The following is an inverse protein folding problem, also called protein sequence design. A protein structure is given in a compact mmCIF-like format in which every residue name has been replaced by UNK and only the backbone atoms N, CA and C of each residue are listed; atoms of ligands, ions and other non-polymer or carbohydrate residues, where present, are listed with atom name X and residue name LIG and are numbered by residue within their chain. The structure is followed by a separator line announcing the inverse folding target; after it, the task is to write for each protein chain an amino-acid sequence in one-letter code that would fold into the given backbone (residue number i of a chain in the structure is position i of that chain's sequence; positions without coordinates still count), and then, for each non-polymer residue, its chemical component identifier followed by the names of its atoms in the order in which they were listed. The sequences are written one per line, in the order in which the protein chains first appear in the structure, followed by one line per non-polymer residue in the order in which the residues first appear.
data_IF_320535294999
#
_entry.id   IF_320535294999
#
_cell.length_a   1.000
_cell.length_b   1.000
_cell.length_c   1.000
_cell.angle_alpha   90.00
_cell.angle_beta   90.00
_cell.angle_gamma   90.00
#
_symmetry.space_group_name_H-M   'P 1'
#
loop_
_entity.id
_entity.type
_entity.pdbx_description
1 polymer ?
#
# COMPACT_ATOMS: atom_id res chain seq x y z
N UNK A 1 -50.25 23.25 -67.34
CA UNK A 1 -50.19 21.87 -67.06
C UNK A 1 -48.90 22.78 -65.57
N UNK A 2 -49.83 22.07 -64.56
CA UNK A 2 -49.45 21.84 -62.72
C UNK A 2 -47.50 22.26 -62.78
N UNK A 3 -47.13 22.83 -61.61
CA UNK A 3 -47.26 23.12 -59.98
C UNK A 3 -46.49 23.60 -59.44
N UNK A 4 -46.49 24.78 -58.88
CA UNK A 4 -45.59 25.29 -57.27
C UNK A 4 -44.22 24.87 -57.03
N UNK A 5 -43.78 26.72 -57.16
CA UNK A 5 -43.15 26.78 -55.78
C UNK A 5 -42.92 26.42 -54.78
N UNK A 6 -41.68 26.16 -54.37
CA UNK A 6 -41.01 26.53 -52.77
C UNK A 6 -40.52 27.35 -52.44
N UNK A 7 -40.80 28.20 -51.51
CA UNK A 7 -40.32 29.03 -51.15
C UNK A 7 -38.99 28.94 -49.92
N UNK A 8 -37.51 29.90 -49.43
CA UNK A 8 -36.75 29.92 -48.99
C UNK A 8 -37.23 30.34 -47.30
N UNK A 9 -37.47 29.14 -46.42
CA UNK A 9 -37.18 29.32 -45.21
C UNK A 9 -35.83 29.58 -44.34
N UNK A 10 -35.47 30.75 -43.96
CA UNK A 10 -34.33 30.44 -43.22
C UNK A 10 -34.37 30.41 -41.80
N UNK A 11 -33.67 29.43 -40.93
CA UNK A 11 -33.86 29.35 -39.82
C UNK A 11 -32.84 29.68 -38.78
N UNK A 12 -32.99 31.27 -38.39
CA UNK A 12 -31.93 31.56 -37.34
C UNK A 12 -31.98 30.42 -36.15
N UNK A 13 -29.98 30.36 -36.32
CA UNK A 13 -30.12 29.73 -34.79
C UNK A 13 -29.59 31.20 -33.98
N UNK A 14 -30.62 31.32 -32.97
CA UNK A 14 -30.19 31.62 -31.40
C UNK A 14 -29.30 30.90 -31.13
N UNK A 15 -28.08 31.44 -31.35
CA UNK A 15 -26.69 30.87 -29.76
C UNK A 15 -26.85 31.50 -29.13
N UNK A 16 -27.96 31.17 -27.64
CA UNK A 16 -27.80 31.12 -26.47
C UNK A 16 -26.21 30.91 -25.79
N UNK A 17 -25.67 32.53 -25.29
CA UNK A 17 -24.43 32.20 -24.81
C UNK A 17 -25.31 32.15 -23.11
N UNK A 18 -24.79 30.87 -22.48
CA UNK A 18 -25.10 29.92 -21.30
C UNK A 18 -23.76 30.94 -20.62
N UNK A 19 -23.67 32.02 -19.44
CA UNK A 19 -22.08 32.28 -19.13
C UNK A 19 -23.03 31.44 -17.37
N UNK A 20 -22.79 30.23 -17.30
CA UNK A 20 -22.65 29.36 -16.28
C UNK A 20 -21.16 30.11 -15.22
N UNK A 21 -22.19 30.50 -14.82
CA UNK A 21 -21.23 30.85 -13.13
C UNK A 21 -21.02 29.82 -12.45
N UNK A 22 -19.64 29.64 -12.78
CA UNK A 22 -18.74 28.34 -11.94
C UNK A 22 -18.83 28.68 -10.51
N UNK A 23 -19.84 28.53 -9.52
CA UNK A 23 -19.39 28.88 -8.71
C UNK A 23 -18.32 28.02 -8.34
N UNK A 24 -17.06 28.25 -7.65
CA UNK A 24 -16.22 27.35 -7.07
C UNK A 24 -16.99 26.20 -6.20
N UNK A 25 -17.52 25.35 -6.29
CA UNK A 25 -17.50 24.44 -5.04
C UNK A 25 -16.18 24.06 -4.49
N UNK A 26 -15.95 24.39 -3.78
CA UNK A 26 -14.64 23.96 -2.46
C UNK A 26 -15.02 22.44 -2.99
N UNK A 27 -14.29 21.83 -3.49
CA UNK A 27 -14.19 19.77 -2.78
C UNK A 27 -13.83 20.42 -1.57
N UNK A 28 -14.88 19.71 -0.71
CA UNK A 28 -15.36 19.41 0.92
C UNK A 28 -14.05 19.03 1.19
N UNK A 29 -13.27 19.82 2.25
CA UNK A 29 -12.06 19.24 2.50
C UNK A 29 -12.05 17.88 3.46
N UNK A 30 -11.31 16.74 2.58
CA UNK A 30 -10.75 15.69 3.33
C UNK A 30 -11.24 15.40 4.69
N UNK A 31 -12.02 14.89 5.52
CA UNK A 31 -12.13 14.71 6.82
C UNK A 31 -12.04 12.95 7.10
N UNK A 32 -11.51 12.61 8.43
CA UNK A 32 -11.75 10.92 9.08
C UNK A 32 -12.26 10.89 10.16
N UNK A 33 -13.22 9.53 9.94
CA UNK A 33 -13.75 9.14 11.16
C UNK A 33 -12.63 8.21 12.10
N UNK A 34 -12.50 8.14 13.15
CA UNK A 34 -11.68 7.78 14.06
C UNK A 34 -12.47 6.29 14.88
N UNK A 35 -11.42 5.19 14.86
CA UNK A 35 -11.99 4.16 15.22
C UNK A 35 -11.13 3.52 16.03
N UNK A 36 -10.88 3.34 17.91
CA UNK A 36 -10.17 3.08 18.58
C UNK A 36 -10.43 1.78 18.21
N UNK A 37 -9.25 0.93 18.10
CA UNK A 37 -8.90 -0.60 18.19
C UNK A 37 -9.49 -1.67 19.15
N UNK A 38 -9.19 -0.84 20.19
CA UNK A 38 -9.01 -1.50 21.59
C UNK A 38 -7.81 -2.41 21.82
N UNK A 39 -7.53 -3.08 22.88
CA UNK A 39 -6.65 -3.36 23.36
C UNK A 39 -6.84 -5.51 24.17
N UNK A 40 -5.95 -5.72 23.73
CA UNK A 40 -6.24 -7.26 24.56
C UNK A 40 -5.91 -7.61 26.12
N UNK A 41 -6.49 -6.48 26.66
CA UNK A 41 -6.68 -5.96 28.01
C UNK A 41 -5.68 -5.83 28.90
N UNK A 42 -4.14 -5.11 28.20
CA UNK A 42 -3.18 -4.66 28.51
C UNK A 42 -2.99 -3.03 28.33
N UNK A 43 -1.99 -2.01 28.36
CA UNK A 43 -1.77 -0.77 28.17
C UNK A 43 -1.57 -0.67 27.02
N UNK A 44 -0.58 -1.60 26.00
CA UNK A 44 -0.40 -0.72 24.81
C UNK A 44 -0.69 -1.78 24.05
N UNK A 45 -0.49 -0.85 22.41
CA UNK A 45 -0.84 -1.80 20.99
C UNK A 45 -0.42 -1.26 19.89
N UNK A 46 -0.07 -1.75 19.24
CA UNK A 46 0.97 -1.63 17.49
C UNK A 46 -0.01 -2.33 16.89
N UNK A 47 -0.67 -1.40 15.78
CA UNK A 47 -0.82 -2.14 14.07
C UNK A 47 0.28 -1.52 13.58
N UNK A 48 0.25 -2.58 12.73
CA UNK A 48 1.18 -3.32 11.50
C UNK A 48 0.48 -3.12 10.40
N UNK A 49 -0.24 -3.60 10.21
CA UNK A 49 -1.30 -4.02 8.33
C UNK A 49 -2.28 -3.72 8.53
N UNK A 50 -3.06 -3.38 7.37
CA UNK A 50 -4.30 -3.40 7.08
C UNK A 50 -4.62 -3.97 5.43
N UNK A 51 -5.70 -5.05 5.54
CA UNK A 51 -5.97 -5.47 4.44
C UNK A 51 -7.56 -4.54 3.78
N UNK A 52 -7.28 -4.93 2.43
CA UNK A 52 -8.67 -3.89 1.40
C UNK A 52 -10.04 -4.34 2.01
N UNK A 53 -10.32 -5.44 3.09
CA UNK A 53 -11.08 -5.65 4.04
C UNK A 53 -11.43 -4.52 4.74
N UNK A 54 -10.64 -4.14 5.54
CA UNK A 54 -10.64 -3.02 6.68
C UNK A 54 -9.58 -3.71 7.70
N UNK A 55 -9.15 -4.98 8.12
CA UNK A 55 -8.80 -5.77 9.10
C UNK A 55 -7.50 -5.09 9.48
N UNK A 56 -7.26 -4.82 10.65
CA UNK A 56 -6.06 -4.32 10.91
C UNK A 56 -5.21 -5.87 11.66
N UNK A 57 -3.64 -5.91 11.76
CA UNK A 57 -3.59 -6.77 12.59
C UNK A 57 -1.93 -5.88 13.32
N UNK A 58 -1.48 -6.63 14.48
CA UNK A 58 -0.48 -6.01 15.28
C UNK A 58 0.17 -6.51 16.22
N UNK A 59 0.31 -5.86 17.24
CA UNK A 59 0.64 -7.01 18.60
C UNK A 59 0.17 -5.84 19.62
N UNK A 60 -0.73 -6.83 20.47
CA UNK A 60 -0.97 -6.11 21.93
C UNK A 60 -0.77 -6.36 22.68
N UNK A 61 -0.25 -5.74 24.16
CA UNK A 61 -0.37 -6.23 25.65
C UNK A 61 -1.61 -7.30 26.02
N UNK A 62 -1.04 -8.01 26.99
CA UNK A 62 -2.40 -8.78 27.35
C UNK A 62 -2.32 -8.12 28.82
N UNK A 63 -3.42 -8.60 29.67
CA UNK A 63 -3.48 -8.17 31.04
C UNK A 63 -2.35 -8.94 32.15
N UNK A 64 -1.80 -10.25 31.30
CA UNK A 64 -1.12 -10.75 32.62
C UNK A 64 0.63 -10.39 31.91
N UNK A 65 0.65 -9.51 31.14
CA UNK A 65 2.00 -9.29 30.36
C UNK A 65 2.34 -9.87 28.96
N UNK A 66 3.60 -9.93 28.46
CA UNK A 66 3.57 -10.29 26.40
C UNK A 66 2.79 -9.68 25.36
N UNK A 67 3.43 -9.67 24.61
CA UNK A 67 3.06 -8.96 23.14
C UNK A 67 2.17 -10.45 22.51
N UNK A 68 1.02 -10.06 22.08
CA UNK A 68 0.06 -11.06 21.48
C UNK A 68 -0.50 -10.82 20.12
N UNK A 69 -0.16 -11.31 18.87
CA UNK A 69 -0.67 -10.93 17.76
C UNK A 69 -2.29 -10.98 17.54
N UNK A 70 -2.63 -9.89 16.97
CA UNK A 70 -3.92 -9.76 16.73
C UNK A 70 -4.52 -9.08 15.66
N UNK A 71 -5.98 -9.86 15.16
CA UNK A 71 -6.69 -9.49 14.43
C UNK A 71 -7.31 -8.48 14.86
N UNK A 72 -7.88 -7.34 14.14
CA UNK A 72 -8.99 -6.68 14.08
C UNK A 72 -9.84 -6.77 13.28
N UNK A 73 -11.10 -6.86 13.67
CA UNK A 73 -12.25 -6.49 12.39
C UNK A 73 -13.29 -6.41 12.96
N UNK A 74 -13.93 -5.71 11.77
CA UNK A 74 -14.92 -4.32 12.71
C UNK A 74 -16.43 -4.99 12.88
N UNK A 75 -16.28 -6.79 12.68
CA UNK A 75 -17.71 -7.28 13.28
C UNK A 75 -17.26 -8.00 14.15
N UNK A 76 -16.25 -8.07 14.67
CA UNK A 76 -15.68 -9.08 15.55
C UNK A 76 -14.47 -8.82 16.93
N UNK A 77 -14.61 -7.26 16.79
CA UNK A 77 -13.52 -6.79 17.34
C UNK A 77 -12.42 -7.01 17.68
N UNK A 78 -11.31 -7.10 18.49
CA UNK A 78 -10.21 -7.77 18.60
C UNK A 78 -10.18 -9.22 19.17
N UNK A 79 -9.45 -9.69 18.17
CA UNK A 79 -8.97 -11.64 17.88
C UNK A 79 -7.58 -11.28 18.11
N UNK A 80 -7.41 -12.63 19.15
CA UNK A 80 -5.95 -13.04 19.39
C UNK A 80 -5.72 -14.05 19.19
N UNK A 81 -4.63 -14.50 18.19
CA UNK A 81 -4.08 -14.96 17.14
C UNK A 81 -3.58 -16.21 18.12
N UNK A 82 -3.19 -16.38 19.16
CA UNK A 82 -2.28 -17.32 19.98
C UNK A 82 -3.35 -18.41 20.35
N UNK A 83 -2.61 -19.54 20.20
CA UNK A 83 -3.46 -20.69 20.78
C UNK A 83 -4.17 -20.89 22.13
N UNK A 84 -4.41 -21.47 22.39
CA UNK A 84 -4.79 -21.62 24.20
C UNK A 84 -3.76 -22.33 24.56
N UNK A 85 -3.61 -21.69 26.05
CA UNK A 85 -2.72 -22.14 26.85
C UNK A 85 -2.60 -23.09 26.66
N UNK A 86 -1.41 -23.76 26.75
CA UNK A 86 -0.68 -25.31 26.55
C UNK A 86 -0.96 -25.90 25.75
N UNK A 87 -1.39 -25.73 23.85
CA UNK A 87 -1.17 -25.92 22.63
C UNK A 87 0.16 -26.79 22.54
N UNK A 88 1.35 -26.26 23.15
CA UNK A 88 2.65 -26.17 22.28
C UNK A 88 3.30 -27.11 23.28
N UNK A 89 3.17 -27.63 24.69
CA UNK A 89 3.32 -28.72 25.46
C UNK A 89 4.24 -28.25 26.00
N UNK A 90 5.33 -27.04 26.08
CA UNK A 90 6.53 -26.34 26.99
C UNK A 90 5.65 -25.02 27.44
N UNK A 91 5.96 -24.97 28.77
CA UNK A 91 5.56 -23.80 29.81
C UNK A 91 5.56 -22.24 29.13
N UNK A 92 4.42 -22.18 28.34
CA UNK A 92 4.97 -20.84 27.40
C UNK A 92 4.30 -19.47 28.13
N UNK A 93 4.88 -19.12 29.04
CA UNK A 93 5.26 -18.00 30.01
C UNK A 93 6.26 -16.99 29.42
N UNK A 94 6.75 -17.42 28.04
CA UNK A 94 8.08 -16.21 27.89
C UNK A 94 8.02 -15.72 26.27
N UNK A 95 7.28 -16.28 25.44
CA UNK A 95 6.77 -16.08 24.07
C UNK A 95 6.20 -14.67 24.05
N UNK A 96 6.46 -13.86 23.19
CA UNK A 96 5.78 -12.73 22.35
C UNK A 96 5.38 -12.86 20.80
N UNK A 97 4.02 -12.61 20.59
CA UNK A 97 3.65 -13.36 19.29
C UNK A 97 3.58 -11.66 18.63
N UNK A 98 3.68 -11.43 17.19
CA UNK A 98 3.42 -10.31 16.55
C UNK A 98 3.27 -10.29 15.42
N UNK A 99 2.32 -9.99 14.36
CA UNK A 99 1.77 -9.70 13.85
C UNK A 99 2.38 -8.91 12.61
N UNK A 100 2.80 -9.44 10.94
CA UNK A 100 3.68 -8.55 10.24
C UNK A 100 3.12 -8.03 9.17
N UNK A 101 2.22 -9.07 8.48
CA UNK A 101 1.19 -8.72 7.19
C UNK A 101 -0.16 -9.13 7.46
N UNK A 102 -1.01 -9.09 6.55
CA UNK A 102 -2.29 -9.59 6.44
C UNK A 102 -2.51 -9.60 4.68
N UNK A 103 -2.79 -10.42 4.24
CA UNK A 103 -3.84 -10.34 2.90
C UNK A 103 -5.03 -10.07 3.12
N UNK A 104 -5.80 -10.11 1.90
CA UNK A 104 -7.26 -9.69 1.14
C UNK A 104 -8.29 -11.09 1.72
N UNK A 105 -7.55 -11.74 1.93
CA UNK A 105 -8.39 -13.53 2.71
C UNK A 105 -8.44 -13.45 3.77
N UNK A 106 -7.83 -12.85 4.86
CA UNK A 106 -7.76 -12.53 6.12
C UNK A 106 -6.46 -13.43 6.67
N UNK A 107 -5.62 -14.04 5.92
CA UNK A 107 -4.75 -14.84 6.24
C UNK A 107 -3.58 -13.88 6.83
N UNK A 108 -2.82 -14.24 8.28
CA UNK A 108 -2.03 -13.41 8.97
C UNK A 108 -0.74 -14.29 8.71
N UNK A 109 0.43 -13.39 8.06
CA UNK A 109 1.74 -13.64 9.02
C UNK A 109 2.37 -12.97 9.87
N UNK A 110 3.31 -13.76 10.75
CA UNK A 110 3.99 -12.98 11.92
C UNK A 110 5.45 -13.40 12.67
N UNK A 111 5.27 -13.55 13.09
CA UNK A 111 6.70 -13.91 14.66
C UNK A 111 6.33 -14.18 15.44
N UNK A 112 7.12 -15.38 16.32
CA UNK A 112 7.01 -15.54 17.66
C UNK A 112 8.15 -15.61 18.15
N UNK A 113 8.56 -15.01 19.28
CA UNK A 113 10.22 -14.25 19.68
C UNK A 113 9.93 -14.92 20.77
N UNK A 114 11.03 -15.64 21.50
CA UNK A 114 11.81 -16.28 22.73
C UNK A 114 13.00 -16.18 23.11
N UNK A 115 13.41 -17.00 24.12
CA UNK A 115 14.65 -16.85 24.29
C UNK A 115 15.25 -17.97 23.29
N UNK A 116 15.10 -18.74 23.05
CA UNK A 116 15.16 -19.76 22.08
C UNK A 116 15.63 -19.45 20.70
N UNK A 117 14.85 -17.86 20.06
CA UNK A 117 14.74 -17.36 18.64
C UNK A 117 13.99 -16.88 18.40
N UNK A 118 13.68 -16.94 16.98
CA UNK A 118 12.54 -16.21 16.32
C UNK A 118 11.89 -17.75 15.15
N UNK A 119 10.51 -17.40 15.07
CA UNK A 119 10.04 -18.82 13.98
C UNK A 119 9.08 -17.81 13.56
N UNK A 120 8.61 -17.92 12.51
CA UNK A 120 7.77 -17.78 11.61
C UNK A 120 6.09 -18.51 12.27
N UNK A 121 5.27 -17.35 11.83
CA UNK A 121 3.68 -18.28 11.99
C UNK A 121 3.03 -17.56 10.70
N UNK A 122 1.80 -18.57 10.15
CA UNK A 122 1.03 -18.36 9.41
C UNK A 122 -0.12 -18.40 10.19
N UNK A 123 -1.50 -17.70 10.16
CA UNK A 123 -2.70 -18.07 10.95
C UNK A 123 -3.91 -17.68 10.04
N UNK A 124 -4.95 -18.57 10.04
CA UNK A 124 -6.38 -18.06 9.23
C UNK A 124 -7.37 -18.73 10.46
N UNK A 125 -8.49 -18.11 9.96
CA UNK A 125 -9.72 -18.18 10.49
C UNK A 125 -9.91 -20.13 10.79
N UNK A 126 -9.77 -20.32 9.84
CA UNK A 126 -10.15 -22.28 9.79
C UNK A 126 -9.04 -22.94 10.59
N UNK A 127 -7.90 -22.82 10.84
CA UNK A 127 -6.67 -23.06 11.43
C UNK A 127 -5.99 -22.75 12.61
N UNK A 128 -6.21 -21.66 12.71
CA UNK A 128 -5.65 -21.32 13.94
C UNK A 128 -3.99 -21.18 13.59
N UNK A 129 -3.23 -20.49 14.42
CA UNK A 129 -1.76 -20.06 13.97
C UNK A 129 -0.95 -21.65 14.01
N UNK A 130 -0.54 -21.28 12.86
CA UNK A 130 0.66 -22.53 12.49
C UNK A 130 1.71 -21.88 12.33
N UNK A 131 2.73 -22.36 13.94
CA UNK A 131 4.32 -22.07 14.08
C UNK A 131 4.96 -23.35 12.63
N UNK A 132 5.98 -22.31 12.05
CA UNK A 132 6.89 -22.40 10.87
C UNK A 132 8.01 -23.57 11.79
N UNK A 133 8.52 -24.26 11.40
CA UNK A 133 10.12 -24.61 12.04
C UNK A 133 10.55 -24.73 10.46
N UNK A 134 12.02 -23.67 10.15
CA UNK A 134 12.28 -23.84 9.19
C UNK A 134 13.11 -25.34 9.02
N UNK A 135 13.40 -25.78 7.45
CA UNK A 135 14.21 -27.13 7.63
C UNK A 135 16.23 -26.75 8.42
N UNK A 136 16.38 -27.79 8.96
CA UNK A 136 17.89 -27.92 9.71
C UNK A 136 18.17 -26.30 10.02
N UNK A 137 17.77 -26.09 11.44
CA UNK A 137 19.08 -25.12 11.64
C UNK A 137 19.10 -25.46 13.07
N UNK A 138 20.33 -26.45 13.42
CA UNK A 138 20.57 -26.61 14.49
C UNK A 138 21.40 -25.20 15.81
N UNK A 139 21.17 -24.28 14.90
CA UNK A 139 21.08 -22.47 15.51
C UNK A 139 20.44 -21.47 15.07
N UNK A 140 19.52 -21.23 14.11
CA UNK A 140 19.15 -20.69 13.53
C UNK A 140 17.52 -20.49 13.89
N UNK A 141 16.68 -18.76 13.18
CA UNK A 141 16.04 -18.36 13.47
C UNK A 141 15.53 -18.28 12.24
N UNK A 142 13.91 -17.62 12.10
CA UNK A 142 13.57 -17.15 10.78
C UNK A 142 12.36 -16.65 11.13
N UNK A 143 11.97 -15.24 10.35
CA UNK A 143 10.52 -14.56 10.46
C UNK A 143 10.33 -14.40 9.04
N UNK A 144 8.92 -14.08 9.48
CA UNK A 144 7.88 -13.78 8.06
C UNK A 144 7.89 -12.36 8.11
N UNK A 145 7.97 -11.68 6.59
CA UNK A 145 8.05 -10.08 6.33
C UNK A 145 6.84 -10.11 5.33
N UNK A 146 6.32 -10.70 4.62
CA UNK A 146 5.04 -10.27 3.80
C UNK A 146 3.85 -11.57 3.72
N UNK A 147 3.18 -11.53 2.84
CA UNK A 147 1.94 -12.23 2.17
C UNK A 147 1.64 -11.95 1.24
N UNK A 148 1.24 -12.81 0.55
CA UNK A 148 0.46 -12.02 -0.74
C UNK A 148 -0.96 -12.72 -0.80
N UNK A 149 -1.66 -12.04 -1.75
CA UNK A 149 -3.46 -13.28 -2.42
C UNK A 149 -2.99 -13.96 -2.83
N UNK A 150 -2.56 -14.85 -2.77
CA UNK A 150 -2.14 -16.15 -3.20
C UNK A 150 -2.34 -17.03 -1.85
N UNK A 151 -2.07 -16.56 -0.53
CA UNK A 151 -1.44 -17.13 0.34
C UNK A 151 -0.42 -17.43 0.28
N UNK A 152 0.78 -16.71 -0.22
CA UNK A 152 1.95 -17.27 0.00
C UNK A 152 3.03 -16.20 0.82
N UNK A 153 3.66 -16.90 2.15
CA UNK A 153 4.03 -16.06 2.22
C UNK A 153 5.59 -16.14 2.36
N UNK A 154 6.39 -14.55 2.42
CA UNK A 154 7.70 -14.52 2.27
C UNK A 154 8.42 -14.26 3.75
N UNK A 155 9.52 -14.81 3.73
CA UNK A 155 10.11 -15.02 5.11
C UNK A 155 11.71 -14.92 4.66
N UNK A 156 12.49 -14.92 5.82
CA UNK A 156 14.36 -14.63 5.77
C UNK A 156 14.32 -15.59 6.82
N UNK A 157 15.57 -16.64 6.65
CA UNK A 157 16.15 -17.31 7.42
C UNK A 157 17.89 -17.55 7.67
N UNK A 158 17.70 -17.49 8.89
CA UNK A 158 19.60 -17.11 9.18
C UNK A 158 20.09 -18.69 10.14
N UNK A 159 20.53 -19.40 8.67
CA UNK A 159 22.16 -20.04 9.63
C UNK A 159 23.29 -20.27 9.62
N UNK A 160 23.74 -20.65 11.10
CA UNK A 160 25.27 -20.41 11.47
C UNK A 160 25.64 -22.09 10.12
N UNK A 161 26.23 -22.10 9.38
CA UNK A 161 26.91 -22.62 9.06
C UNK A 161 28.36 -22.69 8.67
N UNK A 162 29.00 -23.86 9.18
CA UNK A 162 30.66 -23.50 8.77
C UNK A 162 31.24 -22.55 10.19
N UNK A 163 30.22 -22.15 11.33
CA UNK A 163 30.79 -20.45 11.83
C UNK A 163 30.41 -19.30 11.15
N UNK A 164 29.62 -19.45 10.16
CA UNK A 164 29.46 -18.33 9.34
C UNK A 164 27.90 -18.00 8.99
N UNK A 165 26.95 -16.95 9.66
CA UNK A 165 25.96 -16.67 9.33
C UNK A 165 25.27 -16.44 8.05
N UNK A 166 24.25 -17.24 7.56
CA UNK A 166 23.51 -17.09 6.33
C UNK A 166 22.31 -16.88 6.13
N UNK A 167 21.94 -15.72 5.21
CA UNK A 167 20.95 -15.42 5.19
C UNK A 167 20.02 -15.82 4.01
N UNK A 168 19.13 -16.92 3.95
CA UNK A 168 18.15 -17.19 3.11
C UNK A 168 16.45 -16.86 2.90
N UNK A 169 16.20 -15.83 1.68
CA UNK A 169 14.85 -15.47 1.44
C UNK A 169 14.33 -16.91 1.43
N UNK A 170 12.89 -17.49 1.39
CA UNK A 170 11.88 -18.32 1.45
C UNK A 170 10.56 -18.01 1.31
N UNK A 171 9.86 -18.65 0.13
CA UNK A 171 8.24 -18.43 -0.10
C UNK A 171 7.68 -19.91 0.97
N UNK A 172 7.13 -20.07 1.57
CA UNK A 172 6.27 -20.54 1.88
C UNK A 172 4.49 -20.80 1.51
N UNK A 173 3.91 -21.57 1.43
CA UNK A 173 2.50 -21.84 1.27
C UNK A 173 1.80 -22.57 2.06
N UNK A 174 0.65 -22.51 2.62
CA UNK A 174 0.17 -23.74 3.42
C UNK A 174 -0.52 -24.81 2.57
N UNK A 175 0.38 -26.25 3.47
CA UNK A 175 0.68 -27.82 2.31
C UNK A 175 1.39 -27.73 1.62
N UNK A 176 2.22 -26.95 1.85
CA UNK A 176 3.61 -27.15 0.65
C UNK A 176 4.64 -26.91 1.73
N UNK A 177 6.21 -27.52 0.98
CA UNK A 177 7.41 -27.82 1.99
C UNK A 177 8.04 -25.81 1.46
N UNK A 178 8.83 -25.37 2.24
CA UNK A 178 9.77 -23.98 2.08
C UNK A 178 10.30 -23.76 0.62
N UNK A 179 9.86 -23.11 0.24
CA UNK A 179 11.35 -22.94 -0.93
C UNK A 179 12.26 -21.57 -1.00
N UNK A 180 12.85 -22.27 -0.60
CA UNK A 180 14.71 -21.43 -0.85
C UNK A 180 14.77 -20.89 -2.23
N UNK A 181 14.58 -19.69 -2.10
CA UNK A 181 15.02 -18.59 -3.37
C UNK A 181 16.29 -19.09 -4.29
N UNK A 182 17.00 -19.34 -3.15
CA UNK A 182 18.82 -19.49 -3.92
C UNK A 182 19.22 -17.87 -3.51
N UNK A 183 20.39 -18.24 -4.35
CA UNK A 183 21.20 -16.86 -4.55
C UNK A 183 22.03 -16.41 -6.02
N UNK A 184 22.08 -15.31 -6.15
CA UNK A 184 22.46 -14.58 -7.60
C UNK A 184 24.22 -15.16 -7.50
N UNK A 185 24.41 -15.89 -6.80
CA UNK A 185 25.78 -16.22 -6.81
C UNK A 185 26.31 -16.70 -5.53
N UNK A 186 26.91 -17.45 -5.58
CA UNK A 186 28.43 -17.67 -4.82
C UNK A 186 29.38 -16.51 -3.89
N UNK A 187 28.78 -15.92 -3.19
CA UNK A 187 29.72 -14.39 -2.75
C UNK A 187 30.96 -14.97 -2.68
N UNK A 188 31.47 -14.06 -2.31
CA UNK A 188 33.23 -13.77 -1.93
C UNK A 188 33.68 -14.54 -0.80
N UNK A 189 34.66 -15.66 -1.45
CA UNK A 189 35.14 -16.56 -0.20
C UNK A 189 33.71 -18.11 0.00
N UNK A 190 32.71 -17.75 -0.96
CA UNK A 190 31.86 -18.94 -0.52
C UNK A 190 30.70 -18.37 0.52
N UNK A 191 30.92 -17.18 0.68
CA UNK A 191 29.78 -16.44 1.47
C UNK A 191 28.37 -16.20 0.84
N UNK A 192 27.70 -16.94 0.81
CA UNK A 192 26.31 -16.15 -0.01
C UNK A 192 25.17 -15.85 0.75
N UNK A 193 24.52 -14.95 0.49
CA UNK A 193 23.38 -14.28 1.59
C UNK A 193 22.26 -14.06 0.34
N UNK A 194 20.84 -14.28 0.49
CA UNK A 194 19.40 -13.31 0.02
C UNK A 194 18.46 -12.86 0.81
N UNK A 195 17.92 -11.68 0.72
CA UNK A 195 17.24 -10.72 1.45
C UNK A 195 15.91 -10.39 0.86
N UNK A 196 14.66 -11.19 1.01
CA UNK A 196 13.45 -11.01 0.04
C UNK A 196 12.88 -9.55 1.01
N UNK A 197 12.58 -8.75 0.23
CA UNK A 197 11.97 -7.44 0.69
C UNK A 197 10.09 -7.29 0.60
N UNK A 198 10.08 -8.35 -0.67
CA UNK A 198 8.99 -7.79 -0.99
C UNK A 198 7.92 -8.81 -1.97
N UNK A 199 6.81 -9.37 -1.62
CA UNK A 199 6.29 -10.62 -2.92
C UNK A 199 4.85 -9.88 -3.39
N UNK A 200 4.68 -9.81 -4.67
CA UNK A 200 3.11 -9.44 -5.28
C UNK A 200 2.01 -10.77 -5.22
N UNK A 201 1.28 -10.58 -5.59
CA UNK A 201 -0.06 -11.26 -6.06
C UNK A 201 0.18 -12.37 -7.34
N UNK A 202 1.59 -12.15 -8.08
CA UNK A 202 2.08 -13.11 -8.98
C UNK A 202 2.86 -13.62 -8.58
N UNK A 203 3.19 -14.16 -7.16
CA UNK A 203 4.15 -15.27 -6.39
C UNK A 203 5.26 -14.27 -6.95
N UNK A 204 5.84 -13.20 -7.29
CA UNK A 204 6.96 -13.19 -7.72
C UNK A 204 7.62 -12.42 -6.44
N UNK A 205 8.70 -12.46 -6.16
CA UNK A 205 9.37 -11.57 -5.07
C UNK A 205 10.85 -10.80 -5.73
N UNK A 206 11.55 -9.91 -4.57
CA UNK A 206 12.17 -8.88 -5.20
C UNK A 206 12.92 -8.77 -3.55
N UNK A 207 13.89 -8.20 -3.84
CA UNK A 207 15.29 -8.13 -2.51
C UNK A 207 15.99 -7.94 -3.19
N UNK A 208 17.65 -8.26 -2.62
CA UNK A 208 18.87 -8.25 -2.54
C UNK A 208 19.54 -9.57 -2.51
N UNK A 209 20.53 -9.94 -3.50
CA UNK A 209 21.16 -11.16 -3.10
C UNK A 209 22.93 -10.56 -3.10
N UNK A 210 24.01 -11.38 -2.57
CA UNK A 210 24.82 -11.60 -3.04
C UNK A 210 25.53 -12.43 -4.19
N UNK A 211 26.40 -11.41 -5.01
CA UNK A 211 26.93 -12.16 -6.42
C UNK A 211 27.87 -12.77 -6.45
N UNK A 212 28.63 -13.22 -7.78
CA UNK A 212 29.88 -14.10 -7.58
C UNK A 212 30.95 -13.02 -7.52
N UNK A 213 30.79 -11.83 -7.79
CA UNK A 213 31.92 -10.61 -7.84
C UNK A 213 31.79 -9.97 -6.64
N UNK A 214 30.76 -11.07 -5.18
CA UNK A 214 31.06 -10.11 -3.88
C UNK A 214 30.36 -9.07 -3.87
N UNK A 215 29.48 -8.82 -4.67
CA UNK A 215 28.87 -7.23 -4.74
C UNK A 215 26.96 -7.60 -4.33
N UNK A 216 26.11 -7.09 -3.69
CA UNK A 216 25.51 -7.06 -3.91
C UNK A 216 24.45 -6.40 -5.30
N UNK A 217 23.00 -7.43 -5.67
CA UNK A 217 21.89 -6.55 -7.08
C UNK A 217 20.84 -6.84 -6.43
N UNK A 218 20.06 -6.39 -6.58
CA UNK A 218 18.90 -6.53 -6.74
C UNK A 218 18.27 -7.58 -7.75
N UNK A 219 17.49 -8.27 -7.03
CA UNK A 219 16.93 -9.52 -8.17
C UNK A 219 15.17 -9.17 -7.78
N UNK A 220 14.55 -10.18 -8.90
CA UNK A 220 13.00 -10.58 -9.45
C UNK A 220 13.63 -12.38 -8.92
N UNK A 221 12.44 -12.75 -8.47
CA UNK A 221 12.24 -14.31 -8.17
C UNK A 221 10.97 -14.50 -8.46
N UNK A 222 11.04 -15.66 -9.64
CA UNK A 222 10.02 -16.41 -9.68
C UNK A 222 10.13 -17.74 -9.92
N UNK A 223 8.73 -18.45 -9.18
CA UNK A 223 8.85 -20.03 -8.81
C UNK A 223 9.76 -20.99 -10.45
N UNK A 224 8.89 -20.43 -11.37
CA UNK A 224 9.61 -21.32 -12.58
C UNK A 224 10.34 -20.81 -13.08
N UNK A 225 11.18 -19.76 -12.78
CA UNK A 225 12.39 -18.94 -14.22
C UNK A 225 13.28 -18.70 -12.85
N UNK A 226 13.45 -19.01 -11.40
CA UNK A 226 14.60 -19.00 -10.18
C UNK A 226 14.46 -17.19 -10.13
N UNK A 227 16.04 -16.90 -9.62
CA UNK A 227 16.27 -15.62 -9.83
C UNK A 227 17.15 -14.86 -11.04
N UNK A 228 16.62 -13.91 -10.99
CA UNK A 228 16.71 -12.62 -12.14
C UNK A 228 17.47 -11.47 -11.65
N UNK A 229 18.83 -11.07 -11.76
CA UNK A 229 19.29 -9.97 -11.75
C UNK A 229 19.25 -8.64 -12.39
N UNK A 230 18.71 -7.83 -11.48
CA UNK A 230 17.90 -6.51 -12.25
C UNK A 230 19.06 -5.93 -12.45
N UNK A 231 20.49 -5.76 -12.26
CA UNK A 231 21.25 -5.07 -12.81
C UNK A 231 21.65 -4.05 -11.77
N UNK A 232 22.58 -2.58 -12.00
CA UNK A 232 22.99 -1.25 -11.67
C UNK A 232 22.52 -0.27 -12.29
N UNK A 233 22.61 1.13 -12.32
CA UNK A 233 23.03 2.54 -12.61
C UNK A 233 24.01 2.66 -13.61
N UNK A 234 24.77 1.37 -13.09
CA UNK A 234 26.15 1.72 -13.40
C UNK A 234 27.44 1.47 -12.47
N UNK A 235 26.98 1.49 -11.30
CA UNK A 235 27.29 1.32 -9.89
C UNK A 235 27.96 -0.26 -9.63
N UNK A 236 28.37 -0.73 -7.99
CA UNK A 236 28.57 -2.15 -8.17
C UNK A 236 27.02 -2.13 -7.03
N UNK A 237 26.62 -1.77 -6.74
CA UNK A 237 25.47 -1.86 -5.81
C UNK A 237 23.88 -1.96 -6.16
N UNK A 238 23.25 -2.42 -5.60
CA UNK A 238 21.67 -2.25 -5.55
C UNK A 238 20.83 -3.03 -4.87
N UNK A 239 19.24 -2.78 -4.69
CA UNK A 239 18.12 -3.22 -3.77
C UNK A 239 16.94 -2.63 -4.49
N UNK A 240 16.35 -3.84 -4.29
CA UNK A 240 14.66 -3.56 -4.76
C UNK A 240 14.03 -4.11 -3.22
N UNK A 241 13.28 -2.44 -3.14
CA UNK A 241 12.20 -2.99 -1.87
C UNK A 241 11.02 -2.72 -1.88
N UNK A 242 10.25 -2.59 -3.27
CA UNK A 242 8.82 -3.56 -3.56
C UNK A 242 8.56 -3.70 -4.90
N UNK A 243 7.66 -4.23 -4.79
CA UNK A 243 7.20 -4.36 -5.98
C UNK A 243 5.45 -3.91 -6.74
N UNK A 244 5.26 -3.98 -7.54
CA UNK A 244 3.77 -4.13 -8.11
C UNK A 244 3.20 -5.23 -8.36
N UNK A 245 1.76 -5.37 -8.69
CA UNK A 245 1.20 -6.59 -9.46
C UNK A 245 1.06 -6.71 -11.09
N UNK A 246 2.11 -5.31 -11.86
CA UNK A 246 2.08 -5.45 -12.57
C UNK A 246 3.93 -5.92 -13.04
N UNK A 247 4.12 -6.25 -11.84
CA UNK A 247 5.57 -6.83 -12.16
C UNK A 247 6.65 -5.44 -12.21
N UNK A 248 6.20 -4.53 -11.70
CA UNK A 248 7.50 -3.03 -11.84
C UNK A 248 8.11 -2.93 -10.40
N UNK A 249 9.41 -2.96 -10.85
CA UNK A 249 10.24 -3.42 -9.70
C UNK A 249 10.66 -2.00 -9.04
N UNK A 250 11.28 -1.50 -7.81
CA UNK A 250 11.18 -0.10 -7.35
C UNK A 250 12.40 -0.68 -6.46
N UNK A 251 13.66 0.12 -5.89
CA UNK A 251 14.80 0.28 -5.31
C UNK A 251 15.73 1.59 -5.05
N UNK A 252 16.83 0.84 -4.68
CA UNK A 252 17.97 1.84 -5.14
C UNK A 252 18.58 1.02 -5.70
N UNK A 253 19.77 2.16 -6.48
CA UNK A 253 21.12 1.38 -7.24
C UNK A 253 22.10 2.71 -7.04
N UNK A 254 22.97 2.40 -6.85
CA UNK A 254 24.40 2.91 -7.32
C UNK A 254 24.67 3.07 -8.68
N UNK A 255 24.85 4.62 -9.08
CA UNK A 255 25.56 5.08 -10.39
C UNK A 255 27.10 5.00 -10.64
N UNK A 256 27.63 4.92 -11.74
CA UNK A 256 28.84 4.73 -12.35
C UNK A 256 29.41 5.98 -11.06
N UNK A 257 29.21 7.29 -10.60
CA UNK A 257 30.12 8.20 -10.14
C UNK A 257 29.54 7.26 -8.26
N UNK A 258 29.30 6.93 -8.19
CA UNK A 258 28.88 6.19 -6.63
C UNK A 258 27.76 6.65 -6.02
N UNK A 259 26.74 7.52 -6.44
CA UNK A 259 25.29 8.56 -5.84
C UNK A 259 24.54 6.94 -5.99
N UNK A 260 23.29 7.00 -4.90
CA UNK A 260 22.33 6.57 -4.95
C UNK A 260 21.26 7.15 -5.80
N UNK A 261 20.38 6.03 -6.39
CA UNK A 261 19.35 6.86 -7.22
C UNK A 261 18.01 5.91 -7.48
N UNK A 262 17.10 6.13 -7.15
CA UNK A 262 15.53 5.67 -6.69
C UNK A 262 15.33 5.05 -8.45
N UNK A 263 15.42 4.11 -8.66
CA UNK A 263 15.09 3.11 -9.99
C UNK A 263 13.56 2.54 -10.35
N UNK A 264 13.07 2.80 -11.08
CA UNK A 264 12.11 1.83 -11.49
C UNK A 264 12.81 0.84 -12.64
N UNK A 265 12.77 -0.89 -12.81
CA UNK A 265 12.61 -2.08 -13.28
C UNK A 265 11.55 -2.08 -14.07
N UNK A 266 11.81 -2.29 -15.20
CA UNK A 266 10.45 -3.06 -16.20
C UNK A 266 11.43 -4.31 -16.49
N UNK A 267 10.86 -5.57 -17.00
CA UNK A 267 10.99 -6.77 -17.72
C UNK A 267 11.51 -6.32 -19.14
N UNK A 268 10.25 -5.77 -19.70
CA UNK A 268 10.76 -4.91 -21.33
C UNK A 268 12.10 -3.83 -21.31
N UNK A 269 12.33 -3.01 -20.35
CA UNK A 269 13.08 -1.73 -20.66
C UNK A 269 14.60 -2.11 -19.32
N UNK A 270 14.11 -2.90 -18.66
CA UNK A 270 15.42 -3.06 -17.60
C UNK A 270 15.56 -1.55 -16.56
N UNK A 271 16.47 -1.20 -15.60
CA UNK A 271 16.95 -0.49 -14.57
C UNK A 271 16.81 1.09 -15.23
N UNK A 272 15.80 1.61 -15.04
CA UNK A 272 15.37 3.49 -15.29
C UNK A 272 15.93 4.13 -14.23
N UNK A 273 16.09 4.79 -14.22
CA UNK A 273 16.79 6.14 -12.61
C UNK A 273 15.48 7.16 -13.17
N UNK A 274 14.86 7.02 -11.67
CA UNK A 274 14.05 7.88 -11.07
C UNK A 274 14.07 9.65 -11.52
N UNK A 275 15.36 10.07 -11.09
CA UNK A 275 16.30 11.08 -11.03
C UNK A 275 16.02 12.00 -9.37
N UNK A 276 16.20 12.52 -9.11
CA UNK A 276 16.12 13.91 -7.88
C UNK A 276 15.31 14.88 -7.71
N UNK A 277 15.46 15.44 -6.61
CA UNK A 277 14.42 16.40 -6.08
C UNK A 277 15.72 17.66 -6.37
N UNK A 278 17.00 17.56 -7.49
CA UNK A 278 17.55 18.74 -7.79
C UNK A 278 19.00 18.36 -6.70
N UNK A 279 19.06 17.34 -5.37
CA UNK A 279 20.44 16.49 -5.19
C UNK A 279 20.95 15.40 -5.40
N UNK A 280 21.60 15.56 -4.99
CA UNK A 280 22.83 13.91 -5.36
C UNK A 280 21.80 12.50 -4.82
N UNK A 281 21.24 12.44 -4.24
CA UNK A 281 20.12 10.76 -3.82
C UNK A 281 19.14 10.94 -4.06
N UNK A 282 18.78 9.59 -4.00
CA UNK A 282 17.45 9.38 -3.98
C UNK A 282 16.59 8.17 -3.60
N UNK A 283 16.30 7.68 -3.28
CA UNK A 283 15.72 5.72 -2.54
C UNK A 283 13.81 5.85 -2.75
N UNK A 284 13.59 5.06 -3.70
CA UNK A 284 12.29 4.47 -3.47
C UNK A 284 11.91 3.85 -2.75
N UNK A 285 10.48 3.93 -1.92
CA UNK A 285 10.37 2.70 -0.57
C UNK A 285 8.87 1.82 -1.02
N UNK A 286 8.04 2.35 -1.65
CA UNK A 286 6.95 1.72 -2.02
C UNK A 286 6.51 2.58 -3.79
N UNK A 287 5.55 1.73 -3.84
CA UNK A 287 4.55 2.02 -5.61
C UNK A 287 3.69 1.30 -5.47
N UNK A 288 2.40 2.10 -6.18
CA UNK A 288 1.19 1.57 -6.20
C UNK A 288 1.35 0.92 -7.22
N UNK A 289 -0.06 0.72 -7.89
CA UNK A 289 -0.12 -0.12 -9.09
C UNK A 289 -1.11 0.21 -10.12
N UNK A 290 -0.73 1.72 -10.57
CA UNK A 290 -0.78 3.08 -11.51
C UNK A 290 0.49 2.98 -11.27
N UNK A 291 1.81 2.36 -10.93
CA UNK A 291 3.35 2.61 -11.39
C UNK A 291 3.57 4.08 -10.62
N UNK A 292 2.63 4.67 -10.17
CA UNK A 292 3.38 5.79 -8.87
C UNK A 292 4.08 5.51 -7.58
N UNK A 293 5.35 6.07 -7.83
CA UNK A 293 6.42 5.44 -6.93
C UNK A 293 6.38 7.11 -5.63
N UNK A 294 6.81 6.38 -4.52
CA UNK A 294 7.00 7.60 -3.47
C UNK A 294 9.02 7.08 -3.06
N UNK A 295 9.21 7.91 -2.10
CA UNK A 295 10.38 7.78 -1.53
C UNK A 295 11.21 9.13 -1.17
N UNK A 296 12.11 9.22 -0.65
CA UNK A 296 13.00 10.03 0.03
C UNK A 296 13.82 10.19 -1.24
N UNK A 297 14.57 11.92 -1.30
CA UNK A 297 15.57 12.46 -2.24
C UNK A 297 15.78 13.61 -1.61
N UNK A 298 17.06 13.81 -2.04
CA UNK A 298 18.12 14.87 -2.04
C UNK A 298 17.34 16.35 -2.69
N UNK A 299 17.14 17.25 -1.84
CA UNK A 299 16.81 18.84 -2.37
C UNK A 299 18.25 19.22 -2.98
N UNK A 300 17.94 20.53 -4.07
CA UNK A 300 19.29 21.26 -4.18
C UNK A 300 20.37 21.80 -3.27
N UNK A 301 19.40 22.18 -2.31
CA UNK A 301 19.37 22.91 -0.65
C UNK A 301 20.36 22.04 -0.22
N UNK A 302 20.45 20.25 -0.55
CA UNK A 302 21.02 19.12 0.52
C UNK A 302 19.81 18.80 1.48
N UNK A 303 19.03 19.38 1.44
CA UNK A 303 17.76 18.80 2.46
C UNK A 303 17.08 17.33 2.04
N UNK A 304 16.85 16.42 3.19
CA UNK A 304 16.16 15.45 2.53
C UNK A 304 14.71 15.73 2.36
N UNK A 305 13.72 15.14 1.47
CA UNK A 305 12.51 15.22 0.80
C UNK A 305 11.72 14.32 0.77
N UNK A 306 10.22 13.70 1.25
CA UNK A 306 10.08 12.78 0.53
C UNK A 306 9.56 13.64 -0.67
N UNK A 307 9.07 12.47 -2.09
CA UNK A 307 8.77 12.76 -3.15
C UNK A 307 7.31 11.97 -3.38
N UNK A 308 6.87 12.26 -4.57
CA UNK A 308 5.90 11.61 -5.17
C UNK A 308 6.40 11.31 -6.54
N UNK A 309 6.17 10.55 -7.17
CA UNK A 309 6.38 10.10 -8.67
C UNK A 309 5.56 9.40 -9.83
N UNK A 310 5.59 10.02 -10.76
CA UNK A 310 4.90 8.86 -11.79
C UNK A 310 5.05 9.80 -13.29
N UNK A 311 5.50 8.82 -13.77
CA UNK A 311 5.85 8.53 -15.64
C UNK A 311 5.39 9.80 -16.01
N UNK A 312 4.30 10.82 -15.81
CA UNK A 312 3.99 11.71 -16.37
C UNK A 312 4.60 13.08 -16.10
N UNK A 313 4.49 13.36 -14.65
CA UNK A 313 4.70 14.49 -13.62
C UNK A 313 6.22 14.60 -13.45
N UNK A 314 7.03 13.26 -13.17
CA UNK A 314 8.11 13.39 -13.03
C UNK A 314 8.29 12.94 -11.57
N UNK A 315 9.34 13.53 -10.40
CA UNK A 315 9.84 13.91 -9.29
C UNK A 315 8.90 14.81 -8.58
N UNK A 316 8.24 14.90 -7.75
CA UNK A 316 7.30 15.87 -7.10
C UNK A 316 7.70 16.14 -5.47
N UNK A 317 7.99 16.72 -4.81
CA UNK A 317 8.39 17.08 -3.61
C UNK A 317 7.23 17.43 -3.05
N UNK A 318 6.58 16.79 -1.93
CA UNK A 318 5.57 15.97 -0.68
C UNK A 318 5.53 17.28 0.12
N UNK A 319 6.59 17.99 0.49
CA UNK A 319 6.84 19.54 1.35
C UNK A 319 6.83 18.26 2.67
N UNK A 320 7.05 19.49 3.75
CA UNK A 320 6.45 19.50 5.30
C UNK A 320 5.70 19.96 5.70
N UNK A 321 5.33 19.69 7.11
CA UNK A 321 4.25 20.75 8.09
C UNK A 321 4.69 21.99 8.69
N UNK A 322 5.44 22.53 7.99
CA UNK A 322 6.45 23.90 8.11
C UNK A 322 7.67 23.33 9.02
N UNK A 323 8.10 22.47 9.19
CA UNK A 323 9.16 21.81 9.64
C UNK A 323 10.03 21.83 8.79
N UNK A 324 11.45 20.69 9.19
CA UNK A 324 12.85 20.72 8.46
C UNK A 324 12.53 19.07 7.89
N UNK A 325 12.10 18.42 8.44
CA UNK A 325 12.11 16.95 8.07
C UNK A 325 10.80 15.93 7.94
N UNK A 326 11.12 15.70 7.06
CA UNK A 326 9.56 14.59 6.32
C UNK A 326 9.95 13.49 6.02
N UNK A 327 8.69 12.10 5.85
CA UNK A 327 9.02 11.20 5.34
C UNK A 327 7.54 10.39 4.63
N UNK A 328 7.69 10.04 3.55
CA UNK A 328 6.11 9.40 3.14
C UNK A 328 6.64 7.76 3.60
N UNK A 329 6.08 6.81 3.97
CA UNK A 329 5.42 5.77 4.22
C UNK A 329 5.04 5.18 3.58
N UNK A 330 3.72 5.03 2.78
CA UNK A 330 2.73 4.39 2.28
C UNK A 330 1.58 5.09 1.34
N UNK A 331 1.54 4.66 0.37
CA UNK A 331 0.81 4.82 -1.08
C UNK A 331 -0.13 3.75 -1.50
N UNK A 332 -1.85 4.37 -1.43
CA UNK A 332 -2.79 3.64 -2.25
C UNK A 332 -2.64 3.62 -3.90
N UNK A 333 -3.45 2.84 -4.18
CA UNK A 333 -4.07 2.95 -5.94
C UNK A 333 -4.63 4.03 -6.28
N UNK A 334 -5.30 5.39 -5.27
CA UNK A 334 -5.71 6.71 -5.72
C UNK A 334 -4.83 7.47 -5.55
N UNK A 335 -3.60 7.05 -5.52
CA UNK A 335 -1.95 8.00 -5.07
C UNK A 335 -2.49 8.96 -3.92
N UNK A 336 -2.89 8.84 -3.09
CA UNK A 336 -2.84 9.42 -1.32
C UNK A 336 -1.46 8.21 -0.74
N UNK A 337 -1.22 9.69 -0.04
CA UNK A 337 0.13 9.05 0.54
C UNK A 337 0.36 9.71 1.65
N UNK A 338 0.76 8.87 2.69
CA UNK A 338 0.66 8.85 4.29
C UNK A 338 2.24 9.00 4.55
N UNK A 339 2.12 9.43 5.73
CA UNK A 339 3.86 9.73 6.55
C UNK A 339 3.69 10.40 8.07
N UNK A 340 5.50 11.18 8.15
CA UNK A 340 5.23 11.92 8.97
C UNK A 340 5.76 12.74 8.81
N UNK A 341 5.55 14.17 9.53
CA UNK A 341 6.36 15.43 9.56
C UNK A 341 6.82 16.29 10.60
N UNK A 342 7.68 16.85 10.63
CA UNK A 342 8.07 17.98 11.52
C UNK A 342 6.86 19.09 11.52
N UNK A 343 6.02 19.62 12.48
CA UNK A 343 5.49 21.09 12.13
C UNK A 343 6.44 22.05 12.79
N UNK A 344 6.15 23.24 12.04
CA UNK A 344 7.04 24.33 12.71
C UNK A 344 7.64 24.41 14.00
N UNK A 345 6.48 24.08 14.86
CA UNK A 345 6.99 24.01 16.36
C UNK A 345 7.69 22.71 16.84
N UNK A 346 7.84 21.97 15.93
CA UNK A 346 9.46 21.00 16.02
C UNK A 346 8.72 19.35 15.93
N UNK A 347 7.44 19.51 16.02
CA UNK A 347 6.32 18.46 16.81
C UNK A 347 6.47 17.73 15.81
N UNK A 348 6.12 16.03 15.97
CA UNK A 348 6.38 14.61 15.12
C UNK A 348 4.88 14.80 14.49
N UNK A 349 4.33 14.63 13.02
CA UNK A 349 3.02 14.93 13.11
C UNK A 349 2.75 13.66 12.18
N UNK A 350 1.57 13.04 12.00
CA UNK A 350 1.27 12.15 10.94
C UNK A 350 0.79 13.00 9.70
N UNK A 351 0.95 12.94 8.31
CA UNK A 351 0.27 13.68 7.60
C UNK A 351 -0.25 12.81 6.54
N UNK A 352 -1.35 13.08 5.82
CA UNK A 352 -2.01 13.15 4.66
C UNK A 352 -1.52 13.76 3.33
N UNK A 353 -1.05 12.94 2.17
CA UNK A 353 -1.32 14.07 1.06
C UNK A 353 -1.59 13.30 -0.14
N UNK A 354 -2.25 14.54 -1.06
CA UNK A 354 -2.75 14.02 -2.32
C UNK A 354 -2.32 15.30 -3.42
N UNK A 355 -2.16 14.62 -4.70
CA UNK A 355 -1.98 15.94 -5.65
C UNK A 355 -3.12 17.22 -5.55
N UNK A 356 -4.45 17.32 -5.53
CA UNK A 356 -4.66 18.33 -5.13
C UNK A 356 -5.39 19.34 -4.12
N UNK A 357 -4.62 18.87 -2.45
CA UNK A 357 -4.50 19.94 -1.59
C UNK A 357 -3.30 19.57 -0.71
N UNK A 358 -2.18 19.00 -1.27
CA UNK A 358 -0.69 18.89 -0.72
C UNK A 358 -0.75 18.04 0.33
N UNK A 359 -0.34 18.20 1.19
CA UNK A 359 0.47 17.46 2.61
C UNK A 359 -0.48 18.72 3.22
N UNK A 360 -1.25 17.10 4.71
CA UNK A 360 -1.74 18.33 5.39
C UNK A 360 -1.68 17.27 6.34
N UNK A 361 -2.14 18.19 7.62
CA UNK A 361 -1.75 17.70 9.16
C UNK A 361 -2.78 16.14 9.56
N UNK A 362 -2.68 15.37 9.69
CA UNK A 362 -3.80 14.09 9.86
C UNK A 362 -4.33 14.66 10.99
N UNK A 363 -4.02 15.38 12.44
CA UNK A 363 -4.72 15.91 13.30
C UNK A 363 -5.89 16.49 13.35
N UNK A 364 -5.70 17.48 11.82
CA UNK A 364 -6.54 18.62 11.92
C UNK A 364 -7.73 17.44 10.65
N UNK A 365 -7.86 16.57 10.23
CA UNK A 365 -8.61 16.04 9.41
C UNK A 365 -9.58 15.17 10.02
N UNK A 366 -9.47 15.30 11.69
CA UNK A 366 -10.07 14.18 12.28
C UNK A 366 -10.32 15.05 13.68
N UNK A 367 -11.78 15.08 13.91
CA UNK A 367 -12.54 15.45 15.18
C UNK A 367 -12.88 14.03 16.45
N UNK A 368 -11.91 13.98 17.29
CA UNK A 368 -11.31 13.07 17.81
C UNK A 368 -10.84 13.76 19.08
N UNK A 369 -12.13 14.16 20.63
CA UNK A 369 -11.48 14.62 21.92
C UNK A 369 -10.31 13.56 22.45
N UNK A 370 -9.45 13.95 22.73
CA UNK A 370 -8.08 12.93 23.77
C UNK A 370 -7.04 12.39 23.17
N UNK A 371 -7.61 12.17 21.42
CA UNK A 371 -6.74 11.51 20.88
C UNK A 371 -5.50 12.71 20.75
N UNK A 372 -4.09 12.26 20.67
CA UNK A 372 -3.21 12.40 19.69
C UNK A 372 -2.36 11.75 18.76
N UNK A 373 -2.30 11.94 17.28
CA UNK A 373 -2.35 10.64 16.14
C UNK A 373 -0.50 11.34 16.11
N UNK A 374 0.51 9.87 16.66
CA UNK A 374 1.58 10.13 16.84
C UNK A 374 2.30 9.63 15.25
N UNK A 375 1.82 8.70 14.95
CA UNK A 375 2.34 7.70 13.47
C UNK A 375 1.26 6.91 12.67
N UNK A 376 1.67 7.19 11.54
CA UNK A 376 0.91 5.86 10.48
C UNK A 376 1.45 4.87 10.11
N UNK A 377 0.65 4.25 9.59
CA UNK A 377 1.52 2.56 9.34
C UNK A 377 1.11 2.45 7.80
N UNK A 378 0.19 1.85 7.48
CA UNK A 378 -0.14 1.70 6.37
C UNK A 378 -1.48 2.16 5.72
N UNK A 379 -1.96 2.37 4.81
CA UNK A 379 -3.27 2.53 4.03
C UNK A 379 -3.86 1.75 2.43
N UNK A 380 -5.20 1.71 3.04
CA UNK A 380 -5.25 0.39 1.99
C UNK A 380 -6.53 1.57 0.62
N UNK A 381 -6.95 1.00 -0.27
CA UNK A 381 -7.70 1.32 -1.45
C UNK A 381 -9.21 1.72 -1.06
N UNK A 382 -9.69 1.55 -0.15
CA UNK A 382 -10.62 2.39 0.12
C UNK A 382 -10.35 3.71 1.22
N UNK A 383 -9.17 4.09 1.48
CA UNK A 383 -8.09 5.33 1.94
C UNK A 383 -8.70 5.25 3.61
N UNK A 384 -8.83 3.88 4.04
CA UNK A 384 -8.56 3.95 5.29
C UNK A 384 -7.05 3.50 6.10
N UNK A 385 -7.00 4.49 6.60
CA UNK A 385 -5.33 4.44 7.28
C UNK A 385 -5.21 4.33 8.80
N UNK A 386 -4.44 3.02 8.76
CA UNK A 386 -4.19 2.34 10.21
C UNK A 386 -2.90 3.10 10.93
N UNK A 387 -2.62 3.09 12.17
CA UNK A 387 -2.06 4.08 13.02
C UNK A 387 -1.71 3.56 14.39
N UNK A 388 -1.42 4.27 14.83
CA UNK A 388 -1.02 4.47 16.83
C UNK A 388 -0.71 6.15 17.17
N UNK A 389 -1.21 6.55 18.08
CA UNK A 389 -1.31 7.72 18.89
C UNK A 389 -1.58 7.53 20.39
N UNK A 390 -1.66 8.63 21.15
CA UNK A 390 -1.81 8.82 22.61
C UNK A 390 -3.36 9.16 22.49
N UNK A 391 -4.59 8.28 23.15
CA UNK A 391 -6.11 8.23 23.59
C UNK A 391 -5.86 8.75 25.27
N UNK A 392 -5.64 9.98 25.63
CA UNK A 392 -5.81 10.47 27.36
C UNK A 392 -4.24 10.06 27.50
N UNK A 393 -3.21 9.97 26.67
CA UNK A 393 -1.88 9.54 27.94
C UNK A 393 -1.27 8.33 27.69
N UNK A 394 -2.28 7.45 26.91
CA UNK A 394 -1.98 6.17 26.73
C UNK A 394 -2.01 5.54 25.11
N UNK A 395 -0.86 4.62 24.78
CA UNK A 395 -0.52 4.61 23.89
C UNK A 395 -1.95 3.60 23.46
N UNK A 396 -2.73 3.86 21.97
CA UNK A 396 -3.61 2.95 20.95
C UNK A 396 -3.21 3.10 19.85
N UNK A 397 -3.43 1.82 19.36
CA UNK A 397 -3.74 2.16 17.82
C UNK A 397 -5.39 2.41 17.32
N UNK A 398 -5.40 2.96 16.38
CA UNK A 398 -6.49 3.51 15.69
C UNK A 398 -6.63 2.98 14.25
N UNK A 399 -8.31 3.20 13.18
CA UNK A 399 -8.47 2.82 12.01
C UNK A 399 -8.96 4.68 11.49
N UNK A 400 -8.41 5.06 11.21
CA UNK A 400 -8.98 6.11 10.34
C UNK A 400 -10.26 5.60 9.12
N UNK A 401 -11.11 6.25 8.88
CA UNK A 401 -12.22 5.64 7.75
C UNK A 401 -12.33 7.00 7.17
N UNK A 402 -12.40 7.28 5.67
CA UNK A 402 -12.55 8.59 4.95
C UNK A 402 -13.71 9.01 5.65
N UNK A 403 -14.23 9.89 5.74
CA UNK A 403 -15.62 10.49 5.62
C UNK A 403 -16.24 10.83 4.30
N UNK A 404 -17.18 9.84 3.64
CA UNK A 404 -17.42 10.33 2.27
C UNK A 404 -17.84 11.98 2.49
N UNK A 405 -17.61 12.65 1.19
CA UNK A 405 -17.95 14.07 1.24
C UNK A 405 -19.46 14.34 0.70
N UNK A 406 -19.91 14.60 1.74
CA UNK A 406 -21.68 14.25 1.23
C UNK A 406 -21.50 15.47 -0.10
N UNK A 407 -21.78 14.58 -1.36
CA UNK A 407 -21.54 15.25 -2.32
C UNK A 407 -23.21 15.63 -2.52
N UNK A 408 -23.24 16.05 -2.66
CA UNK A 408 -25.06 16.67 -3.08
C UNK A 408 -25.58 15.98 -4.10
N UNK A 409 -26.94 15.06 -3.55
CA UNK A 409 -27.65 14.08 -4.40
C UNK A 409 -27.37 14.69 -5.81
N UNK A 410 -26.90 13.60 -6.68
CA UNK A 410 -26.59 13.52 -7.79
C UNK A 410 -27.70 14.57 -8.77
N UNK A 411 -27.76 14.74 -9.43
CA UNK A 411 -28.42 15.64 -10.70
C UNK A 411 -28.97 14.87 -11.96
N UNK A 412 -28.50 13.69 -11.69
CA UNK A 412 -29.14 12.38 -12.45
C UNK A 412 -30.61 12.08 -11.74
N UNK A 413 -31.00 12.96 -11.13
CA UNK A 413 -32.34 12.47 -10.21
C UNK A 413 -33.51 13.50 -10.69
N UNK A 414 -32.78 14.85 -10.92
CA UNK A 414 -33.72 16.03 -11.42
C UNK A 414 -33.63 16.17 -12.65
N UNK A 415 -32.52 15.49 -13.62
CA UNK A 415 -32.85 15.68 -15.17
C UNK A 415 -33.48 14.37 -15.66
N UNK A 416 -34.06 13.34 -15.26
CA UNK A 416 -34.67 12.31 -15.41
C UNK A 416 -35.91 12.61 -15.33
N UNK A 417 -36.19 13.75 -15.13
CA UNK A 417 -37.13 14.01 -15.44
C UNK A 417 -38.14 15.05 -16.19
N UNK A 418 -37.06 15.65 -16.90
CA UNK A 418 -37.42 16.31 -18.48
C UNK A 418 -37.26 15.83 -19.71
N UNK A 419 -36.71 15.07 -19.92
CA UNK A 419 -35.75 13.94 -20.61
C UNK A 419 -36.98 13.19 -20.78
N UNK A 420 -37.96 12.68 -20.16
CA UNK A 420 -39.13 11.74 -20.45
C UNK A 420 -40.36 12.63 -20.86
N UNK A 421 -40.98 13.70 -20.72
CA UNK A 421 -41.58 14.61 -21.39
C UNK A 421 -41.41 15.04 -22.53
N UNK A 422 -40.75 15.09 -23.49
CA UNK A 422 -40.23 15.22 -24.94
C UNK A 422 -40.12 14.10 -25.76
N UNK A 423 -39.76 13.12 -25.17
CA UNK A 423 -39.91 11.21 -25.86
C UNK A 423 -41.62 11.20 -26.17
N UNK A 424 -42.05 11.77 -25.28
CA UNK A 424 -43.19 11.28 -25.31
C UNK A 424 -44.39 11.58 -26.29
N UNK A 425 -44.22 13.04 -26.32
CA UNK A 425 -44.95 13.92 -27.43
C UNK A 425 -44.38 13.83 -28.83
N UNK A 426 -43.46 13.02 -29.13
CA UNK A 426 -43.07 12.81 -30.30
C UNK A 426 -43.21 11.46 -31.20
N UNK A 427 -43.26 10.54 -30.42
CA UNK A 427 -43.86 9.23 -30.72
C UNK A 427 -45.51 9.15 -31.12
N UNK A 428 -46.18 9.86 -30.13
CA UNK A 428 -47.79 9.83 -30.29
C UNK A 428 -47.84 11.09 -31.71
N UNK A 429 -47.30 11.67 -32.12
CA UNK A 429 -47.74 12.45 -32.98
C UNK A 429 -47.70 11.63 -34.61
N UNK A 430 -46.14 10.87 -34.42
CA UNK A 430 -45.69 9.64 -35.42
C UNK A 430 -46.82 8.90 -35.89
N UNK A 431 -47.63 8.10 -34.95
CA UNK A 431 -48.24 7.22 -34.97
C UNK A 431 -49.78 7.65 -35.47
N UNK A 432 -50.18 8.71 -35.10
CA UNK A 432 -51.37 9.26 -35.91
C UNK A 432 -51.28 9.52 -36.75
N UNK A 433 -50.03 10.24 -37.67
CA UNK A 433 -50.28 10.43 -39.07
C UNK A 433 -49.98 9.43 -40.12
N UNK A 434 -49.10 7.58 -39.64
CA UNK A 434 -49.34 6.62 -39.95
C UNK A 434 -50.98 5.81 -39.99
N UNK A 435 -51.64 5.98 -39.18
CA UNK A 435 -52.98 5.50 -39.44
C UNK A 435 -53.95 6.21 -40.08
N UNK A 436 -53.94 7.58 -40.15
CA UNK A 436 -54.57 8.79 -41.36
C UNK A 436 -54.11 8.34 -42.64
N UNK A 437 -52.72 7.94 -43.17
CA UNK A 437 -52.45 7.67 -44.52
C UNK A 437 -52.71 5.86 -44.78
N UNK A 438 -52.99 5.71 -43.70
CA UNK A 438 -53.78 3.97 -44.30
C UNK A 438 -55.25 3.92 -44.42
N UNK A 439 -55.81 4.74 -43.99
CA UNK A 439 -57.33 4.81 -44.40
C UNK A 439 -57.85 5.55 -45.99
N UNK A 440 -56.65 6.30 -46.41
CA UNK A 440 -56.92 6.54 -48.07
C UNK A 440 -56.17 5.81 -49.15
N UNK A 441 -56.24 4.46 -48.83
CA UNK A 441 -56.00 3.41 -49.35
C UNK A 441 -56.62 2.27 -49.62
N UNK A 442 -57.98 2.24 -49.26
CA UNK A 442 -58.80 1.16 -49.50
C UNK A 442 -60.18 1.47 -49.35
#
# INVERSE_FOLDING_TARGET
MKILNACKVGMALTAAAFLGLATSQRADAISFSLTDLGTLGGNNIYARDINELGQVVGSSNTANGGNRAFLWDNSSGMINLDPPRNYYGYDDRSGSTYATAINDLGQVVGNRVNNYGEKPFFWDKSSGMIELSPPRALYGYAFATAINNLGQMLGNSYTYFSGYGQNRAFVWEKGSDMINLGTLGSGYYGFSYTYGKAINDLGQVVGYSSTTDGQDRAFLWEKNSGMINLGTLGGNYSIATAINNYGQVIGSSNTANGQYRAFVWEKSSGMSDLGTLGGGYSIATAINNYGQVIGGSTTADGQSRPFFWDKSSGMVNLGTLGGNSSSARAINNYGQVIGSSNTADGQFRPFFWEKSSGISDLNDLVSAPGWILEGVVDINNAGQIVGNGSYNGQTRAFLLTPNSSKSVPEPSSALVFLALGAVGAGSLAKRQRQQQDASSRN
#
